data_IF_816110722199
#
_entry.id   IF_816110722199
#
_cell.length_a   1.000
_cell.length_b   1.000
_cell.length_c   1.000
_cell.angle_alpha   90.00
_cell.angle_beta   90.00
_cell.angle_gamma   90.00
#
_symmetry.space_group_name_H-M   'P 1'
#
loop_
_entity.id
_entity.type
_entity.pdbx_description
1 polymer ?
#
# COMPACT_ATOMS: atom_id res chain seq x y z
N UNK A 1 12.83 10.13 23.89
CA UNK A 1 12.20 11.70 24.04
C UNK A 1 12.37 12.08 22.63
N UNK A 2 11.71 13.25 22.14
CA UNK A 2 11.75 13.77 20.44
C UNK A 2 12.96 13.80 20.41
N UNK A 3 12.86 13.22 18.67
CA UNK A 3 14.27 12.78 18.08
C UNK A 3 13.91 13.67 16.49
N UNK A 4 14.36 14.58 16.11
CA UNK A 4 14.33 15.18 15.19
C UNK A 4 14.83 14.06 13.58
N UNK A 5 14.42 14.45 12.68
CA UNK A 5 14.71 13.43 11.47
C UNK A 5 16.24 13.21 11.16
N UNK A 6 16.90 11.98 11.27
CA UNK A 6 18.59 11.56 11.65
C UNK A 6 18.98 11.28 9.83
N UNK A 7 19.07 12.25 9.00
CA UNK A 7 20.17 11.90 7.72
C UNK A 7 21.46 11.34 7.53
N UNK A 8 21.39 10.60 6.67
CA UNK A 8 22.68 9.81 6.57
C UNK A 8 24.08 11.01 6.22
N UNK A 9 25.16 11.23 6.74
CA UNK A 9 26.25 12.05 6.17
C UNK A 9 27.39 11.36 6.39
N UNK A 10 28.11 11.56 4.83
CA UNK A 10 29.48 10.99 4.23
C UNK A 10 30.88 12.17 4.78
N UNK A 11 30.40 12.31 6.06
CA UNK A 11 31.50 13.66 5.99
C UNK A 11 31.66 13.43 7.45
N UNK A 12 32.73 13.78 8.02
CA UNK A 12 33.21 14.07 9.46
C UNK A 12 32.85 15.59 9.80
N UNK A 13 32.98 15.52 11.47
CA UNK A 13 33.67 17.02 11.96
C UNK A 13 34.49 17.85 11.20
N UNK A 14 35.20 17.89 10.52
CA UNK A 14 36.09 18.71 9.95
C UNK A 14 36.22 18.55 8.32
N UNK A 15 34.52 17.88 8.09
CA UNK A 15 34.40 17.97 6.29
C UNK A 15 35.04 17.31 5.70
N UNK A 16 36.17 16.17 6.25
CA UNK A 16 36.66 15.08 5.27
C UNK A 16 35.42 14.00 4.83
N UNK A 17 35.69 13.56 3.36
CA UNK A 17 35.06 12.57 3.12
C UNK A 17 35.32 11.39 3.71
N UNK A 18 34.11 10.07 4.29
CA UNK A 18 33.84 9.11 4.74
C UNK A 18 33.29 7.98 4.12
N UNK A 19 34.21 6.28 4.07
CA UNK A 19 33.36 5.73 3.14
C UNK A 19 31.96 5.28 3.59
N UNK A 20 31.78 5.39 4.90
CA UNK A 20 30.63 5.01 5.53
C UNK A 20 29.67 5.83 5.95
N UNK A 21 28.30 5.75 5.73
CA UNK A 21 27.51 6.77 6.54
C UNK A 21 27.69 6.87 7.77
N UNK A 22 27.33 7.89 8.28
CA UNK A 22 26.91 7.57 9.85
C UNK A 22 25.78 8.87 10.02
N UNK A 23 25.20 9.34 11.61
CA UNK A 23 24.03 10.05 11.60
C UNK A 23 24.64 10.81 12.67
N UNK A 24 24.40 11.79 13.10
CA UNK A 24 25.03 12.64 14.49
C UNK A 24 23.51 12.69 15.05
N UNK A 25 23.33 11.94 16.38
CA UNK A 25 22.37 12.25 17.42
C UNK A 25 22.16 13.40 17.98
N UNK A 26 21.29 14.50 18.16
CA UNK A 26 21.58 15.54 19.22
C UNK A 26 21.66 15.56 20.31
N UNK A 27 22.26 15.87 20.94
CA UNK A 27 22.89 15.59 22.28
C UNK A 27 22.93 17.46 23.00
N UNK A 28 22.72 17.63 23.88
CA UNK A 28 23.13 18.77 24.35
C UNK A 28 24.70 18.99 24.61
N UNK A 29 24.91 20.34 23.88
CA UNK A 29 26.74 20.59 23.56
C UNK A 29 26.88 20.90 24.57
N UNK A 30 28.42 20.63 24.98
CA UNK A 30 29.11 21.66 25.75
C UNK A 30 29.08 23.37 25.89
N UNK A 31 28.84 24.04 24.70
CA UNK A 31 28.64 25.24 24.29
C UNK A 31 27.12 25.35 24.95
N UNK A 32 27.16 26.81 25.85
CA UNK A 32 26.03 27.61 26.60
C UNK A 32 25.59 28.30 25.67
N UNK A 33 24.65 28.67 25.55
CA UNK A 33 23.72 30.07 24.80
C UNK A 33 24.36 31.23 25.62
N UNK A 34 24.54 32.07 24.86
CA UNK A 34 25.32 33.36 25.65
C UNK A 34 24.48 34.52 26.31
N UNK A 35 23.18 34.11 25.84
CA UNK A 35 22.10 34.91 26.19
C UNK A 35 21.23 34.38 27.07
N UNK A 36 21.34 33.23 27.16
CA UNK A 36 19.94 32.13 28.10
C UNK A 36 20.52 31.17 29.31
N UNK A 37 21.91 30.90 28.82
CA UNK A 37 22.79 30.23 29.31
C UNK A 37 22.23 28.69 29.74
N UNK A 38 21.75 28.63 28.48
CA UNK A 38 21.08 26.85 28.51
C UNK A 38 21.60 26.00 27.17
N UNK A 39 22.12 24.79 27.66
CA UNK A 39 22.80 24.08 26.47
C UNK A 39 22.37 24.30 25.16
N UNK A 40 23.12 24.21 24.21
CA UNK A 40 22.86 24.59 23.00
C UNK A 40 23.14 23.00 22.20
N UNK A 41 21.52 22.39 21.69
CA UNK A 41 21.13 21.16 21.36
C UNK A 41 21.89 21.40 20.03
N UNK A 42 22.83 20.52 19.59
CA UNK A 42 23.58 20.35 18.74
C UNK A 42 23.89 18.87 17.99
N UNK A 43 24.62 18.24 16.81
CA UNK A 43 25.16 17.22 16.71
C UNK A 43 26.24 16.53 17.34
N UNK A 44 25.85 15.37 17.97
CA UNK A 44 27.05 15.28 18.53
C UNK A 44 28.04 14.48 17.72
N UNK A 45 29.33 14.96 17.59
CA UNK A 45 30.24 14.47 16.96
C UNK A 45 31.14 13.40 17.71
N UNK A 46 31.19 13.41 18.91
CA UNK A 46 32.00 12.68 20.12
C UNK A 46 31.47 11.02 19.30
N UNK A 47 30.08 11.03 19.17
CA UNK A 47 29.35 9.71 19.14
C UNK A 47 28.94 9.66 18.03
N UNK A 48 29.46 9.21 16.91
CA UNK A 48 28.76 9.16 15.31
C UNK A 48 28.02 7.72 15.51
N UNK A 49 27.10 7.83 14.92
CA UNK A 49 26.18 6.08 14.51
C UNK A 49 26.78 5.80 13.47
N UNK A 50 27.40 4.76 12.90
CA UNK A 50 27.82 4.48 12.31
C UNK A 50 27.04 3.05 11.25
N UNK A 51 26.11 3.99 10.01
CA UNK A 51 25.21 2.73 9.23
C UNK A 51 25.80 1.85 8.60
N UNK A 52 25.14 0.72 8.74
CA UNK A 52 25.17 -0.63 7.78
C UNK A 52 24.10 -0.65 6.75
N UNK A 53 24.61 -1.95 5.87
CA UNK A 53 23.55 -2.84 5.90
C UNK A 53 23.48 -4.29 6.37
N UNK A 54 22.26 -4.46 6.42
CA UNK A 54 21.97 -6.18 6.73
C UNK A 54 22.79 -6.11 8.27
N UNK A 55 22.35 -4.99 9.17
CA UNK A 55 23.26 -5.23 10.34
C UNK A 55 21.63 -5.56 11.19
N UNK A 56 22.71 -6.40 12.59
CA UNK A 56 21.76 -7.01 13.71
C UNK A 56 20.82 -5.98 14.59
N UNK A 57 19.57 -6.50 14.51
CA UNK A 57 18.71 -5.45 15.39
C UNK A 57 17.46 -6.70 16.49
N UNK A 58 16.64 -5.56 16.38
CA UNK A 58 15.34 -6.23 16.91
C UNK A 58 14.52 -7.33 16.47
N UNK A 59 14.74 -8.40 17.09
CA UNK A 59 14.05 -9.79 16.38
C UNK A 59 12.76 -9.30 15.43
N UNK A 60 12.43 -9.67 14.46
CA UNK A 60 10.93 -9.56 13.89
C UNK A 60 10.58 -10.83 13.39
N UNK A 61 9.60 -10.84 12.95
CA UNK A 61 8.92 -12.53 11.93
C UNK A 61 8.72 -11.70 10.23
N UNK A 62 9.58 -12.05 9.79
CA UNK A 62 9.59 -12.33 8.33
C UNK A 62 8.43 -12.98 7.71
N UNK A 63 7.62 -12.17 7.24
CA UNK A 63 5.91 -12.81 6.70
C UNK A 63 5.14 -13.29 7.68
N UNK A 64 5.46 -12.86 9.36
CA UNK A 64 4.95 -13.39 10.12
C UNK A 64 4.79 -14.94 10.72
N UNK A 65 6.17 -15.54 9.64
CA UNK A 65 6.66 -16.74 9.62
C UNK A 65 8.13 -17.30 10.16
N UNK A 66 8.83 -16.56 9.37
CA UNK A 66 10.22 -16.82 9.79
C UNK A 66 10.80 -16.01 10.42
N UNK A 67 11.86 -16.14 12.19
CA UNK A 67 12.31 -15.08 12.46
C UNK A 67 13.61 -14.73 12.27
N UNK A 68 13.85 -13.84 11.77
CA UNK A 68 14.59 -12.86 11.69
C UNK A 68 15.14 -11.47 12.48
N UNK A 69 16.18 -11.46 12.71
CA UNK A 69 16.88 -10.22 13.32
C UNK A 69 17.87 -8.90 12.69
N UNK A 70 18.00 -9.18 10.84
CA UNK A 70 18.68 -8.59 10.52
C UNK A 70 17.79 -7.82 9.60
N UNK A 71 18.25 -6.59 10.10
CA UNK A 71 17.57 -5.77 9.05
C UNK A 71 18.55 -4.77 7.78
N UNK A 72 17.74 -4.61 7.12
CA UNK A 72 18.01 -4.03 5.61
C UNK A 72 19.28 -2.37 5.60
N UNK A 73 18.86 -2.11 7.16
CA UNK A 73 19.42 -0.77 7.43
C UNK A 73 19.87 -0.12 8.50
N UNK A 74 20.45 0.18 9.22
CA UNK A 74 20.20 0.64 10.38
C UNK A 74 21.67 0.70 11.33
N UNK A 75 22.13 0.82 12.59
CA UNK A 75 23.28 1.51 13.51
C UNK A 75 24.14 -0.15 13.46
N UNK A 76 25.52 0.21 13.30
CA UNK A 76 26.07 -1.15 13.87
C UNK A 76 26.09 -1.23 15.16
N UNK A 77 26.05 -0.36 15.91
CA UNK A 77 26.18 -0.57 17.41
C UNK A 77 25.14 -0.73 17.86
N UNK A 78 23.84 -1.57 17.27
CA UNK A 78 22.50 -1.22 17.88
C UNK A 78 21.83 -0.20 18.01
N UNK A 79 22.14 0.66 18.12
CA UNK A 79 21.59 2.04 18.51
C UNK A 79 20.52 2.66 17.41
N UNK A 80 19.49 3.01 18.23
CA UNK A 80 18.12 3.45 17.82
C UNK A 80 18.65 4.36 16.66
N UNK A 81 18.28 4.50 14.77
CA UNK A 81 18.27 5.55 14.36
C UNK A 81 16.81 6.20 13.76
N UNK A 82 16.53 7.49 13.81
CA UNK A 82 15.32 8.11 13.78
C UNK A 82 15.28 8.94 12.37
N UNK A 83 15.23 7.83 11.06
CA UNK A 83 15.89 8.49 9.84
C UNK A 83 14.27 9.64 9.82
N UNK A 84 12.99 9.27 9.80
CA UNK A 84 12.21 9.76 9.81
C UNK A 84 11.96 11.11 11.01
N UNK A 85 13.06 10.83 12.01
CA UNK A 85 12.57 11.30 13.30
C UNK A 85 11.31 11.00 14.51
N UNK A 86 10.99 11.46 15.13
CA UNK A 86 10.14 10.78 15.74
C UNK A 86 8.65 11.66 16.04
N UNK A 87 7.35 10.88 16.87
CA UNK A 87 6.36 11.68 16.89
C UNK A 87 6.45 12.23 18.11
N UNK A 88 5.42 13.24 18.87
CA UNK A 88 5.12 13.65 19.90
C UNK A 88 5.59 13.06 20.94
N UNK A 89 5.67 11.93 20.90
CA UNK A 89 5.55 10.52 21.86
C UNK A 89 6.67 9.81 22.22
N UNK A 90 7.45 10.12 21.04
CA UNK A 90 9.19 9.87 20.82
C UNK A 90 8.83 8.27 20.20
N UNK A 91 7.81 8.60 19.51
CA UNK A 91 7.89 7.04 18.89
C UNK A 91 8.77 6.75 17.36
N UNK A 92 9.11 6.44 17.00
CA UNK A 92 9.87 6.54 15.40
C UNK A 92 8.99 5.99 14.23
N UNK A 93 9.00 7.30 13.38
CA UNK A 93 7.92 8.08 12.60
C UNK A 93 8.29 6.79 10.96
N UNK A 94 9.27 6.20 11.19
CA UNK A 94 9.81 5.08 10.05
C UNK A 94 8.95 4.16 10.42
N UNK A 95 9.63 3.72 11.10
CA UNK A 95 8.98 2.19 11.51
C UNK A 95 7.07 1.76 11.73
N UNK A 96 6.77 3.37 12.18
CA UNK A 96 5.50 3.31 12.63
C UNK A 96 4.60 3.50 10.81
N UNK A 97 5.31 4.05 10.04
CA UNK A 97 4.80 3.68 8.59
C UNK A 97 5.43 2.35 7.74
N UNK A 98 6.58 1.75 8.01
CA UNK A 98 6.61 0.64 7.42
C UNK A 98 5.47 -0.53 8.37
N UNK A 99 5.37 -0.23 9.29
CA UNK A 99 3.81 -1.21 9.90
C UNK A 99 3.04 -1.22 9.76
N UNK A 100 2.20 0.19 9.25
CA UNK A 100 1.66 0.63 8.66
C UNK A 100 1.28 0.06 7.05
N UNK A 101 1.95 0.31 6.44
CA UNK A 101 1.84 -0.39 4.73
C UNK A 101 1.47 -1.85 4.94
N UNK A 102 2.10 -2.42 5.69
CA UNK A 102 1.65 -3.87 5.49
C UNK A 102 -0.12 -4.07 5.52
N UNK A 103 -0.31 -3.66 6.28
CA UNK A 103 -2.18 -3.21 6.88
C UNK A 103 -2.84 -2.96 5.61
N UNK A 104 -2.30 -1.67 5.05
CA UNK A 104 -2.63 -1.01 3.87
C UNK A 104 -2.46 -1.67 2.60
N UNK A 105 -1.25 -2.35 1.94
CA UNK A 105 -1.04 -3.19 1.12
C UNK A 105 -1.94 -4.22 1.16
N UNK A 106 -2.21 -5.10 2.58
CA UNK A 106 -2.71 -5.91 2.77
C UNK A 106 -4.68 -6.09 1.82
N UNK A 107 -4.90 -4.89 2.87
CA UNK A 107 -6.09 -4.49 2.53
C UNK A 107 -6.53 -4.08 0.64
N UNK A 108 -5.47 -3.30 0.30
CA UNK A 108 -5.27 -2.59 -1.30
C UNK A 108 -5.23 -3.82 -2.15
N UNK A 109 -4.52 -5.21 -1.72
CA UNK A 109 -4.19 -6.44 -2.72
C UNK A 109 -5.89 -6.78 -2.66
N UNK A 110 -6.30 -7.29 -1.42
CA UNK A 110 -7.31 -8.31 -1.47
C UNK A 110 -8.63 -7.51 -2.18
N UNK A 111 -8.68 -6.13 -2.04
CA UNK A 111 -9.82 -5.56 -2.29
C UNK A 111 -9.47 -5.18 -3.77
N UNK A 112 -8.89 -5.18 -4.49
CA UNK A 112 -8.28 -5.31 -5.72
C UNK A 112 -8.71 -6.89 -6.49
N UNK A 113 -8.22 -7.72 -5.81
CA UNK A 113 -8.57 -8.95 -6.53
C UNK A 113 -9.67 -9.11 -6.45
N UNK A 114 -10.61 -8.98 -5.31
CA UNK A 114 -12.15 -9.13 -5.62
C UNK A 114 -12.75 -7.94 -6.49
N UNK A 115 -12.50 -7.46 -6.78
CA UNK A 115 -12.94 -6.31 -7.70
C UNK A 115 -12.40 -6.74 -9.42
N UNK A 116 -11.62 -7.12 -9.26
CA UNK A 116 -10.56 -7.21 -10.61
C UNK A 116 -11.56 -8.82 -10.55
N UNK A 117 -11.50 -9.86 -10.04
CA UNK A 117 -12.06 -10.89 -10.08
C UNK A 117 -13.85 -11.07 -10.80
N UNK A 118 -14.11 -10.15 -9.84
CA UNK A 118 -15.93 -9.98 -10.12
C UNK A 118 -16.17 -9.16 -10.82
N UNK A 119 -15.47 -7.89 -11.34
CA UNK A 119 -15.52 -7.19 -12.30
C UNK A 119 -15.51 -7.56 -13.73
N UNK A 120 -14.22 -8.34 -13.63
CA UNK A 120 -13.96 -9.16 -15.14
C UNK A 120 -14.96 -10.04 -15.60
N UNK A 121 -15.35 -10.91 -14.63
CA UNK A 121 -16.21 -12.23 -14.77
C UNK A 121 -17.14 -11.12 -15.38
N UNK A 122 -17.90 -10.63 -14.76
CA UNK A 122 -19.13 -10.07 -14.98
C UNK A 122 -19.40 -9.32 -16.16
N UNK A 123 -18.24 -7.82 -16.26
CA UNK A 123 -17.97 -7.12 -17.38
C UNK A 123 -17.67 -8.24 -18.93
N UNK A 124 -17.32 -9.21 -18.77
CA UNK A 124 -16.83 -10.48 -20.15
C UNK A 124 -18.26 -10.88 -19.97
N UNK A 125 -19.18 -11.37 -19.57
CA UNK A 125 -20.09 -12.31 -19.61
C UNK A 125 -21.55 -11.48 -20.18
N UNK A 126 -20.91 -9.90 -19.47
CA UNK A 126 -22.18 -8.79 -20.09
C UNK A 126 -22.06 -8.12 -21.09
N UNK A 127 -20.62 -7.90 -21.70
CA UNK A 127 -20.44 -7.60 -22.89
C UNK A 127 -20.16 -8.67 -24.12
N UNK A 128 -20.16 -10.10 -23.72
CA UNK A 128 -20.01 -11.09 -25.00
C UNK A 128 -20.85 -11.54 -25.23
N UNK A 129 -22.41 -11.88 -24.81
CA UNK A 129 -24.02 -12.26 -25.14
C UNK A 129 -24.70 -11.17 -24.89
N UNK A 130 -24.18 -9.93 -24.72
CA UNK A 130 -24.87 -8.88 -25.53
C UNK A 130 -26.66 -9.32 -24.63
N UNK A 131 -27.13 -7.87 -25.96
CA UNK A 131 -28.72 -7.95 -25.69
C UNK A 131 -29.14 -7.94 -24.05
N UNK A 132 -30.80 -8.58 -24.29
CA UNK A 132 -31.43 -8.61 -22.85
C UNK A 132 -30.32 -8.33 -21.62
N UNK A 133 -29.80 -9.59 -21.49
CA UNK A 133 -28.92 -9.68 -20.32
C UNK A 133 -28.14 -8.75 -19.90
N UNK A 134 -27.43 -8.25 -20.80
CA UNK A 134 -26.37 -7.29 -20.57
C UNK A 134 -27.03 -6.12 -20.26
N UNK A 135 -28.45 -5.46 -20.78
CA UNK A 135 -28.95 -4.58 -20.41
C UNK A 135 -29.79 -4.35 -19.03
N UNK A 136 -30.44 -5.77 -18.56
CA UNK A 136 -30.50 -5.53 -17.35
C UNK A 136 -29.27 -5.82 -16.22
N UNK A 137 -28.23 -6.47 -16.55
CA UNK A 137 -26.82 -6.28 -15.78
C UNK A 137 -26.06 -5.26 -15.58
N UNK A 138 -26.34 -4.27 -16.96
CA UNK A 138 -25.90 -2.68 -16.86
C UNK A 138 -26.37 -1.59 -15.86
N UNK A 139 -28.00 -2.13 -16.03
CA UNK A 139 -28.83 -1.39 -15.17
C UNK A 139 -28.58 -1.48 -13.20
N UNK A 140 -28.36 -2.82 -13.43
CA UNK A 140 -27.48 -2.97 -12.13
C UNK A 140 -26.85 -2.54 -11.43
N UNK A 141 -25.57 -2.38 -12.49
CA UNK A 141 -24.16 -1.87 -12.44
C UNK A 141 -24.70 -0.32 -12.28
N UNK A 142 -25.34 0.32 -12.72
CA UNK A 142 -25.94 2.04 -12.90
C UNK A 142 -26.19 1.92 -11.76
N UNK A 143 -26.75 1.49 -10.68
CA UNK A 143 -27.81 1.50 -9.90
C UNK A 143 -26.52 1.52 -8.44
N UNK A 144 -25.57 0.92 -8.59
CA UNK A 144 -24.72 0.54 -7.71
C UNK A 144 -23.68 1.63 -8.10
N UNK A 145 -23.64 2.12 -9.02
CA UNK A 145 -22.51 3.54 -9.51
C UNK A 145 -23.34 4.78 -8.95
N UNK A 146 -24.69 4.78 -9.11
CA UNK A 146 -25.09 5.71 -8.60
C UNK A 146 -24.96 6.36 -6.86
N UNK A 147 -24.86 5.37 -6.45
CA UNK A 147 -24.65 5.69 -5.33
C UNK A 147 -23.57 6.54 -4.39
N UNK A 148 -23.10 7.69 -3.94
CA UNK A 148 -21.93 8.62 -3.65
C UNK A 148 -20.95 7.98 -2.69
N UNK A 149 -19.89 6.86 -3.33
CA UNK A 149 -18.75 6.28 -2.58
C UNK A 149 -18.24 6.80 -1.47
N UNK A 150 -17.61 8.18 -1.61
CA UNK A 150 -17.10 8.92 -0.23
C UNK A 150 -18.30 8.81 0.82
N UNK A 151 -18.95 9.18 0.51
CA UNK A 151 -20.48 9.74 1.67
C UNK A 151 -20.63 8.24 2.36
N UNK A 152 -20.47 7.42 1.54
CA UNK A 152 -21.30 5.68 1.86
C UNK A 152 -20.20 5.30 2.56
N UNK A 153 -18.94 5.30 2.55
CA UNK A 153 -17.87 5.05 3.34
C UNK A 153 -17.81 5.37 4.69
N UNK A 154 -18.06 7.22 4.31
CA UNK A 154 -17.90 7.78 6.01
C UNK A 154 -19.29 7.07 6.88
N UNK A 155 -20.22 7.29 6.20
CA UNK A 155 -21.58 6.92 6.25
C UNK A 155 -21.32 5.31 7.25
N UNK A 156 -20.87 4.45 6.81
CA UNK A 156 -21.27 2.39 6.65
C UNK A 156 -19.85 2.74 7.97
N UNK A 157 -18.43 3.51 8.01
CA UNK A 157 -17.70 3.65 8.63
C UNK A 157 -18.20 3.88 10.59
N UNK A 158 -19.54 4.02 10.61
CA UNK A 158 -20.48 4.96 11.59
C UNK A 158 -20.86 3.61 12.02
N UNK A 159 -21.11 2.91 11.58
CA UNK A 159 -21.93 1.02 11.74
C UNK A 159 -21.14 0.56 12.88
N UNK A 160 -19.30 0.81 13.06
CA UNK A 160 -18.61 -0.01 13.22
C UNK A 160 -18.50 0.58 14.91
N UNK A 161 -18.68 -0.30 15.86
CA UNK A 161 -18.06 0.41 17.13
C UNK A 161 -16.86 0.38 17.23
N UNK A 162 -16.26 1.87 18.15
CA UNK A 162 -15.06 1.91 18.32
C UNK A 162 -14.28 1.18 18.77
N UNK A 163 -15.02 -0.13 19.40
CA UNK A 163 -14.63 -1.23 20.54
C UNK A 163 -14.48 -2.33 19.78
N UNK A 164 -14.82 -2.40 18.13
CA UNK A 164 -14.53 -3.66 18.03
C UNK A 164 -13.04 -3.60 17.18
N UNK A 165 -12.60 -5.22 17.39
CA UNK A 165 -11.78 -6.04 17.17
C UNK A 165 -11.15 -5.26 15.51
N UNK A 166 -10.11 -5.14 15.83
CA UNK A 166 -9.35 -4.64 14.25
C UNK A 166 -9.39 -5.30 13.11
N UNK A 167 -9.76 -7.32 13.39
CA UNK A 167 -9.76 -7.96 12.39
C UNK A 167 -11.42 -7.54 12.07
N UNK A 168 -12.21 -7.64 12.75
CA UNK A 168 -13.77 -7.04 12.28
C UNK A 168 -13.39 -5.83 11.34
N UNK A 169 -13.02 -4.75 11.72
CA UNK A 169 -13.07 -3.45 10.93
C UNK A 169 -12.57 -4.02 9.31
N UNK A 170 -11.51 -4.16 9.70
CA UNK A 170 -10.76 -4.66 8.09
C UNK A 170 -11.48 -5.75 7.76
N UNK A 171 -12.42 -6.51 7.55
CA UNK A 171 -12.72 -6.94 6.89
C UNK A 171 -14.45 -6.15 6.50
N UNK A 172 -14.84 -5.37 7.44
CA UNK A 172 -15.66 -4.39 6.53
C UNK A 172 -15.54 -3.54 5.77
N UNK A 173 -14.30 -3.12 5.95
CA UNK A 173 -13.87 -2.19 5.03
C UNK A 173 -13.34 -3.11 3.37
N UNK A 174 -12.84 -3.80 3.50
CA UNK A 174 -12.64 -4.61 2.62
C UNK A 174 -13.94 -5.01 1.59
N UNK A 175 -15.08 -6.06 2.77
CA UNK A 175 -16.04 -5.97 2.07
C UNK A 175 -17.02 -4.72 1.33
N UNK A 176 -17.19 -3.76 2.00
CA UNK A 176 -17.90 -2.39 1.61
C UNK A 176 -17.02 -1.85 0.07
N UNK A 177 -15.91 -1.82 0.12
CA UNK A 177 -15.31 -1.25 -0.76
C UNK A 177 -14.90 -2.24 -2.37
N UNK A 178 -14.72 -3.39 -1.87
CA UNK A 178 -15.09 -4.40 -2.91
C UNK A 178 -16.62 -4.68 -3.47
N UNK A 179 -17.23 -4.23 -2.50
CA UNK A 179 -18.95 -4.05 -3.18
C UNK A 179 -19.31 -3.44 -4.46
N UNK A 180 -18.73 -2.21 -3.96
CA UNK A 180 -18.74 -1.08 -4.88
C UNK A 180 -17.81 -1.12 -6.00
N UNK A 181 -16.68 -1.52 -5.71
CA UNK A 181 -15.86 -1.10 -6.67
C UNK A 181 -15.95 -1.89 -7.85
N UNK A 182 -16.46 -3.49 -7.74
CA UNK A 182 -16.68 -4.39 -8.59
C UNK A 182 -17.33 -4.06 -10.21
N UNK A 183 -18.56 -3.08 -9.80
CA UNK A 183 -19.28 -1.90 -10.67
C UNK A 183 -18.49 -1.86 -11.91
N UNK A 184 -17.74 -0.38 -11.32
CA UNK A 184 -16.30 0.31 -12.51
C UNK A 184 -16.02 -0.92 -12.87
N UNK A 185 -15.25 -1.58 -12.52
CA UNK A 185 -14.22 -2.25 -13.28
C UNK A 185 -15.29 -3.64 -13.86
N UNK A 186 -16.31 -3.79 -14.15
CA UNK A 186 -17.47 -4.70 -14.77
C UNK A 186 -17.57 -3.77 -15.96
N UNK A 187 -18.09 -2.08 -15.65
CA UNK A 187 -18.34 -1.04 -17.30
C UNK A 187 -17.29 -1.12 -17.85
N UNK A 188 -15.76 -0.92 -17.66
CA UNK A 188 -14.31 -0.73 -17.79
C UNK A 188 -13.93 -2.71 -19.21
N UNK A 189 -14.15 -3.58 -17.97
CA UNK A 189 -13.97 -4.58 -18.87
C UNK A 189 -14.99 -4.94 -19.99
N UNK A 190 -16.53 -4.65 -19.89
CA UNK A 190 -17.33 -4.82 -20.90
C UNK A 190 -16.97 -4.10 -22.08
N UNK A 191 -16.87 -2.47 -21.33
CA UNK A 191 -16.42 -1.87 -22.96
C UNK A 191 -14.98 -2.44 -23.93
N UNK A 192 -13.95 -2.91 -22.63
CA UNK A 192 -13.40 -4.00 -24.36
C UNK A 192 -13.85 -4.97 -24.42
N UNK A 193 -14.70 -5.54 -24.16
CA UNK A 193 -15.15 -7.15 -24.20
C UNK A 193 -15.89 -6.72 -25.57
N UNK A 194 -17.08 -6.14 -25.63
CA UNK A 194 -17.37 -5.85 -26.45
C UNK A 194 -17.01 -5.23 -27.95
N UNK A 195 -15.33 -4.87 -27.85
CA UNK A 195 -14.84 -3.78 -28.86
C UNK A 195 -14.22 -5.69 -29.53
N UNK A 196 -13.54 -6.62 -28.42
CA UNK A 196 -13.29 -7.51 -28.63
C UNK A 196 -13.63 -8.45 -29.28
N UNK A 197 -14.71 -8.91 -29.02
CA UNK A 197 -16.15 -9.65 -30.03
C UNK A 197 -16.69 -9.12 -31.55
N UNK A 198 -16.20 -8.04 -31.66
CA UNK A 198 -16.29 -7.54 -33.27
C UNK A 198 -15.13 -7.87 -33.81
N UNK A 199 -13.94 -8.30 -33.53
CA UNK A 199 -12.58 -8.20 -34.38
C UNK A 199 -13.05 -9.50 -35.11
N UNK A 200 -12.30 -9.25 -36.42
CA UNK A 200 -12.32 -10.43 -37.48
C UNK A 200 -12.04 -12.02 -36.75
N UNK A 201 -10.63 -12.06 -36.13
CA UNK A 201 -10.67 -13.42 -36.19
C UNK A 201 -11.83 -14.17 -34.69
N UNK A 202 -11.77 -13.25 -34.27
CA UNK A 202 -12.81 -13.45 -32.88
C UNK A 202 -13.97 -14.07 -33.79
N UNK A 203 -14.97 -13.51 -35.11
CA UNK A 203 -15.95 -13.31 -35.95
C UNK A 203 -15.51 -14.82 -36.60
N UNK A 204 -14.15 -15.03 -37.38
CA UNK A 204 -13.60 -16.01 -37.60
C UNK A 204 -13.90 -17.35 -37.75
N UNK A 205 -13.20 -17.40 -35.75
CA UNK A 205 -13.47 -18.20 -35.16
C UNK A 205 -14.67 -19.24 -34.59
N UNK A 206 -15.61 -17.85 -34.43
CA UNK A 206 -17.13 -18.38 -34.45
C UNK A 206 -18.57 -18.81 -35.66
N UNK A 207 -17.52 -18.07 -36.79
CA UNK A 207 -17.99 -18.80 -38.07
C UNK A 207 -17.33 -20.40 -38.24
N UNK A 208 -16.50 -20.73 -37.77
CA UNK A 208 -15.79 -21.79 -37.85
C UNK A 208 -16.31 -22.73 -36.49
N UNK A 209 -17.12 -22.61 -35.64
CA UNK A 209 -17.55 -23.36 -34.88
C UNK A 209 -17.12 -23.83 -33.32
N UNK A 210 -16.29 -22.29 -32.64
CA UNK A 210 -15.69 -22.58 -32.04
C UNK A 210 -16.57 -22.09 -30.37
N UNK A 211 -16.47 -22.84 -29.63
CA UNK A 211 -17.63 -22.48 -28.44
C UNK A 211 -17.52 -21.41 -27.67
N UNK A 212 -18.37 -21.17 -27.18
CA UNK A 212 -18.38 -19.43 -26.59
C UNK A 212 -17.30 -19.42 -25.29
N UNK A 213 -17.23 -20.65 -24.60
CA UNK A 213 -16.01 -20.98 -23.84
C UNK A 213 -14.68 -20.71 -23.98
N UNK A 214 -14.47 -21.56 -25.39
CA UNK A 214 -13.11 -21.31 -25.75
C UNK A 214 -12.93 -19.76 -26.31
N UNK A 215 -13.70 -19.16 -26.93
CA UNK A 215 -13.75 -17.90 -26.96
C UNK A 215 -13.13 -17.19 -26.50
N UNK A 216 -14.40 -16.92 -24.97
CA UNK A 216 -13.98 -15.86 -24.07
C UNK A 216 -12.29 -16.49 -23.45
N UNK A 217 -12.64 -17.59 -23.04
CA UNK A 217 -11.16 -18.15 -22.54
C UNK A 217 -9.42 -17.73 -23.29
N UNK A 218 -9.77 -18.03 -24.49
CA UNK A 218 -8.45 -17.91 -25.49
C UNK A 218 -8.77 -16.50 -26.32
N UNK A 219 -9.84 -15.93 -26.23
CA UNK A 219 -9.22 -14.23 -27.13
C UNK A 219 -10.00 -13.64 -26.54
N UNK A 220 -10.88 -13.11 -25.55
CA UNK A 220 -11.48 -12.36 -24.71
C UNK A 220 -10.28 -12.33 -23.78
N UNK A 221 -10.31 -12.93 -22.78
CA UNK A 221 -9.61 -13.02 -21.53
C UNK A 221 -8.27 -12.25 -21.36
N UNK A 222 -7.10 -13.12 -22.44
CA UNK A 222 -5.96 -12.47 -22.25
C UNK A 222 -5.86 -11.48 -22.57
N UNK A 223 -6.95 -10.77 -23.72
CA UNK A 223 -7.12 -9.49 -24.56
C UNK A 223 -7.08 -8.08 -23.80
N UNK A 224 -7.99 -8.76 -22.55
CA UNK A 224 -8.55 -7.59 -21.73
C UNK A 224 -7.95 -6.72 -20.24
#
# INVERSE_FOLDING_TARGET
>A
GFAPPQVPVFHDRDGGFTARPRVYALADSADLDPVTFQPVVGPDYDHPRLLGFFVHGAPYKLFGLLPADRHLFGSLDGQPVHFLGTDKFGRDVLSRAIHGSRVSLMIALTVVFIITVIGTTVGMVSGYFGGRFDVWMQRFVELVLAFPQLPLYLALTTLIPVTAPTNVFLAFVIIVMSALGWAQMSREVRGKTLALARIEYVRAAMAVGATDRRIIMQHIFPNV
#
